data_IF_058492785393
#
_entry.id   IF_058492785393
#
_cell.length_a   1.000
_cell.length_b   1.000
_cell.length_c   1.000
_cell.angle_alpha   90.00
_cell.angle_beta   90.00
_cell.angle_gamma   90.00
#
_symmetry.space_group_name_H-M   'P 1'
#
loop_
_entity.id
_entity.type
_entity.pdbx_description
1 polymer ?
#
# COMPACT_ATOMS: atom_id res chain seq x y z
N UNK A 1 56.96 6.15 -45.91
CA UNK A 1 55.23 7.21 -45.40
C UNK A 1 54.54 6.37 -44.70
N UNK A 2 53.52 7.24 -43.57
CA UNK A 2 52.85 6.57 -42.11
C UNK A 2 51.44 6.39 -42.83
N UNK A 3 50.88 4.98 -43.15
CA UNK A 3 49.59 5.48 -43.69
C UNK A 3 48.46 4.96 -42.59
N UNK A 4 48.38 6.29 -42.03
CA UNK A 4 47.11 6.48 -41.07
C UNK A 4 45.64 6.44 -41.28
N UNK A 5 45.58 4.68 -40.80
CA UNK A 5 44.43 3.98 -40.67
C UNK A 5 43.37 4.63 -39.23
N UNK A 6 42.58 5.66 -39.97
CA UNK A 6 41.42 5.75 -39.08
C UNK A 6 40.16 4.81 -38.83
N UNK A 7 40.39 3.49 -37.81
CA UNK A 7 39.29 2.79 -37.78
C UNK A 7 38.02 3.97 -36.88
N UNK A 8 37.35 4.62 -37.34
CA UNK A 8 35.89 5.09 -36.84
C UNK A 8 35.20 3.80 -36.06
N UNK A 9 35.62 3.69 -35.19
CA UNK A 9 34.17 2.72 -34.29
C UNK A 9 32.85 3.43 -34.10
N UNK A 10 32.13 3.72 -35.03
CA UNK A 10 30.40 4.11 -34.42
C UNK A 10 29.82 3.03 -33.63
N UNK A 11 30.04 4.00 -32.70
CA UNK A 11 29.33 3.06 -31.21
C UNK A 11 27.56 3.51 -31.22
N UNK A 12 26.88 2.78 -32.13
CA UNK A 12 26.03 2.58 -32.44
C UNK A 12 24.85 1.86 -30.83
N UNK A 13 25.14 2.74 -30.16
CA UNK A 13 24.26 2.79 -28.60
C UNK A 13 22.44 2.39 -29.07
N UNK A 14 22.18 1.59 -28.72
CA UNK A 14 20.94 1.17 -28.74
C UNK A 14 20.80 1.21 -27.29
N UNK A 15 20.15 3.02 -27.08
CA UNK A 15 19.22 3.38 -25.49
C UNK A 15 17.94 2.45 -25.33
N UNK A 16 18.38 1.25 -24.54
CA UNK A 16 16.80 0.36 -24.54
C UNK A 16 16.07 1.32 -23.54
N UNK A 17 15.09 2.14 -23.69
CA UNK A 17 14.83 3.24 -22.42
C UNK A 17 13.50 1.94 -22.40
N UNK A 18 13.55 1.29 -20.81
CA UNK A 18 12.57 0.76 -20.45
C UNK A 18 12.34 1.83 -19.09
N UNK A 19 10.65 1.73 -19.89
CA UNK A 19 9.90 3.00 -19.28
C UNK A 19 8.69 2.19 -18.58
N UNK A 20 8.33 1.64 -17.39
CA UNK A 20 7.45 0.89 -16.91
C UNK A 20 7.20 1.01 -15.35
N UNK A 21 7.58 1.40 -14.47
CA UNK A 21 7.61 1.65 -13.13
C UNK A 21 6.55 2.97 -13.23
N UNK A 22 5.22 2.90 -12.04
CA UNK A 22 4.46 3.85 -12.19
C UNK A 22 4.35 4.37 -10.92
N UNK A 23 5.09 4.38 -9.55
CA UNK A 23 4.63 4.61 -8.28
C UNK A 23 4.99 3.39 -7.35
N UNK A 24 4.66 3.44 -5.63
CA UNK A 24 4.98 2.30 -4.80
C UNK A 24 4.75 3.17 -3.58
N UNK A 25 4.57 2.88 -2.58
CA UNK A 25 5.03 2.74 -0.99
C UNK A 25 4.68 1.52 -0.16
N UNK A 26 5.68 1.93 0.74
CA UNK A 26 6.26 1.29 2.04
C UNK A 26 5.36 1.39 2.84
N UNK A 27 5.43 0.90 3.75
CA UNK A 27 4.78 1.09 5.56
C UNK A 27 4.98 -0.18 6.34
N UNK A 28 5.60 -0.32 7.90
CA UNK A 28 5.88 -1.40 8.61
C UNK A 28 4.58 -1.63 9.51
N UNK A 29 5.15 -2.01 10.33
CA UNK A 29 4.28 -2.45 12.07
C UNK A 29 5.05 -3.55 12.31
N UNK A 30 5.17 -3.64 13.41
CA UNK A 30 5.44 -4.29 14.80
C UNK A 30 4.51 -5.48 14.33
N UNK A 31 5.13 -6.81 14.71
CA UNK A 31 4.05 -8.06 14.27
C UNK A 31 3.44 -8.12 16.15
N UNK A 32 3.94 -7.60 17.33
CA UNK A 32 3.32 -7.44 18.59
C UNK A 32 3.98 -6.04 19.07
N UNK A 33 3.37 -4.94 18.72
CA UNK A 33 3.70 -3.78 19.26
C UNK A 33 3.97 -3.33 20.75
N UNK A 34 2.96 -4.11 21.39
CA UNK A 34 2.64 -4.02 23.29
C UNK A 34 3.77 -5.00 23.97
N UNK A 35 5.04 -5.47 23.27
CA UNK A 35 6.06 -6.65 23.84
C UNK A 35 6.90 -5.91 24.15
N UNK A 36 6.99 -6.09 25.30
CA UNK A 36 8.42 -4.81 25.49
C UNK A 36 9.65 -5.85 25.12
N UNK A 37 11.14 -5.17 24.65
CA UNK A 37 12.20 -5.84 24.62
C UNK A 37 12.53 -7.01 24.07
N UNK A 38 11.70 -6.95 23.04
CA UNK A 38 11.24 -8.18 21.78
C UNK A 38 13.01 -8.16 21.07
N UNK A 39 13.57 -9.32 21.03
CA UNK A 39 15.22 -9.68 20.40
C UNK A 39 14.58 -11.08 20.31
N UNK A 40 14.96 -11.06 18.43
CA UNK A 40 14.90 -9.69 17.37
C UNK A 40 13.13 -9.22 17.64
N UNK A 41 13.49 -8.58 16.70
CA UNK A 41 11.56 -7.37 17.17
C UNK A 41 11.32 -7.83 15.48
N UNK A 42 10.20 -8.37 15.30
CA UNK A 42 9.50 -8.73 14.17
C UNK A 42 8.82 -7.46 13.70
N UNK A 43 9.09 -7.40 12.50
CA UNK A 43 8.42 -6.28 11.35
C UNK A 43 7.85 -7.00 10.20
N UNK A 44 6.11 -6.38 10.60
CA UNK A 44 5.46 -6.87 9.28
C UNK A 44 5.73 -5.60 8.15
N UNK A 45 6.49 -5.85 7.15
CA UNK A 45 6.95 -4.83 6.15
C UNK A 45 5.99 -4.75 4.82
N UNK A 46 5.23 -4.16 4.63
CA UNK A 46 4.31 -4.38 3.21
C UNK A 46 4.73 -2.73 2.32
N UNK A 47 4.58 -3.51 0.95
CA UNK A 47 4.98 -3.06 0.20
C UNK A 47 3.95 -2.73 -1.08
N UNK A 48 3.99 -2.03 -1.88
CA UNK A 48 2.85 -1.72 -3.09
C UNK A 48 3.57 -1.19 -4.01
N UNK A 49 3.31 -1.72 -5.54
CA UNK A 49 4.02 -1.30 -6.54
C UNK A 49 3.06 -1.35 -7.79
N UNK A 50 3.27 -0.16 -8.57
CA UNK A 50 2.61 -0.16 -10.23
C UNK A 50 3.45 0.02 -11.12
N UNK A 51 3.26 -1.00 -11.86
CA UNK A 51 3.76 -0.96 -13.35
C UNK A 51 3.68 -0.61 -14.03
N UNK A 52 3.77 -0.57 -15.16
CA UNK A 52 2.84 -0.63 -16.58
C UNK A 52 2.59 -2.01 -17.41
N UNK A 53 1.79 -2.29 -17.11
CA UNK A 53 0.60 -3.45 -17.70
C UNK A 53 2.02 -4.16 -19.19
N UNK A 54 1.87 -3.70 -19.86
CA UNK A 54 2.97 -4.22 -21.05
C UNK A 54 4.41 -5.01 -20.80
N UNK A 55 4.80 -4.02 -19.41
CA UNK A 55 6.23 -4.40 -19.04
C UNK A 55 5.93 -5.73 -18.03
N UNK A 56 5.38 -5.71 -17.05
CA UNK A 56 4.81 -6.46 -15.85
C UNK A 56 3.07 -6.92 -16.27
N UNK A 57 2.78 -8.05 -16.87
CA UNK A 57 1.51 -8.06 -17.54
C UNK A 57 0.51 -8.60 -16.31
N UNK A 58 -0.02 -8.28 -15.88
CA UNK A 58 -0.94 -9.07 -15.05
C UNK A 58 -2.77 -8.64 -15.76
N UNK A 59 -3.39 -9.70 -15.56
CA UNK A 59 -5.41 -9.88 -15.86
C UNK A 59 -5.62 -10.54 -14.60
N UNK A 60 -7.15 -10.99 -14.87
CA UNK A 60 -7.86 -11.87 -13.76
C UNK A 60 -7.52 -13.19 -13.60
N UNK A 61 -6.60 -13.81 -14.90
CA UNK A 61 -5.83 -15.05 -14.73
C UNK A 61 -4.59 -15.20 -13.84
N UNK A 62 -3.91 -13.88 -13.94
CA UNK A 62 -2.66 -13.80 -13.33
C UNK A 62 -2.56 -13.72 -11.42
N UNK A 63 -3.59 -12.91 -11.40
CA UNK A 63 -4.63 -12.87 -10.29
C UNK A 63 -4.52 -13.82 -9.57
N UNK A 64 -5.50 -14.73 -10.32
CA UNK A 64 -6.87 -15.81 -9.26
C UNK A 64 -5.24 -17.48 -9.30
N UNK A 65 -4.39 -16.94 -10.05
CA UNK A 65 -3.39 -17.76 -10.21
C UNK A 65 -2.54 -17.35 -8.54
N UNK A 66 -2.15 -16.08 -8.38
CA UNK A 66 -1.13 -15.77 -7.45
C UNK A 66 -0.19 -15.13 -8.14
N UNK A 67 0.05 -15.02 -9.69
CA UNK A 67 1.04 -14.20 -10.81
C UNK A 67 1.62 -13.65 -10.14
N UNK A 68 2.46 -13.22 -10.06
CA UNK A 68 3.49 -11.71 -9.61
C UNK A 68 3.96 -10.53 -10.66
N UNK A 69 4.27 -9.63 -10.29
CA UNK A 69 4.52 -8.03 -10.60
C UNK A 69 5.54 -7.70 -10.35
N UNK A 70 6.62 -6.81 -11.14
CA UNK A 70 7.50 -6.18 -10.78
C UNK A 70 8.93 -7.21 -11.06
N UNK A 71 10.00 -6.70 -10.34
CA UNK A 71 11.48 -6.77 -10.09
C UNK A 71 12.21 -6.26 -9.33
N UNK A 72 13.14 -6.74 -8.77
CA UNK A 72 14.41 -6.14 -7.58
C UNK A 72 14.44 -6.08 -6.33
N UNK A 73 14.94 -5.49 -5.78
CA UNK A 73 15.19 -5.84 -4.56
C UNK A 73 15.04 -4.64 -3.38
N UNK A 74 14.17 -4.54 -2.30
CA UNK A 74 14.50 -3.57 -1.17
C UNK A 74 15.65 -3.68 -0.80
N UNK A 75 16.49 -2.82 -0.65
CA UNK A 75 17.43 -2.72 0.22
C UNK A 75 18.07 -2.28 1.51
N UNK A 76 18.77 -2.37 2.50
CA UNK A 76 18.73 -1.48 4.11
C UNK A 76 19.82 -0.25 3.47
N UNK A 77 20.10 0.68 3.87
CA UNK A 77 21.11 1.95 4.00
C UNK A 77 20.87 2.08 5.32
N UNK A 78 22.31 1.96 5.70
CA UNK A 78 22.72 1.66 6.98
C UNK A 78 24.47 1.24 7.34
N UNK A 79 24.58 1.52 8.37
CA UNK A 79 25.80 1.07 9.19
C UNK A 79 24.79 -0.02 10.01
N UNK A 80 23.90 0.38 10.20
CA UNK A 80 22.94 -0.59 11.40
C UNK A 80 22.11 -1.88 10.63
N UNK A 81 22.50 -1.77 9.37
CA UNK A 81 21.88 -2.76 8.25
C UNK A 81 22.26 -4.34 8.55
N UNK A 82 23.53 -4.46 9.26
CA UNK A 82 24.37 -5.68 9.56
C UNK A 82 24.15 -6.55 8.74
N UNK A 83 23.32 -7.51 8.59
CA UNK A 83 23.38 -8.60 7.13
C UNK A 83 22.37 -8.37 6.63
N UNK A 84 21.28 -7.30 6.72
CA UNK A 84 20.51 -6.84 5.98
C UNK A 84 20.73 -6.09 4.44
N UNK A 85 21.34 -7.03 3.59
CA UNK A 85 21.42 -5.79 2.36
C UNK A 85 20.16 -6.05 1.52
N UNK A 86 19.57 -6.64 0.68
CA UNK A 86 18.67 -6.98 0.08
C UNK A 86 17.52 -7.89 1.00
N UNK A 87 16.87 -7.40 1.93
CA UNK A 87 16.06 -8.54 2.67
C UNK A 87 14.86 -9.02 1.70
N UNK A 88 14.55 -8.04 0.79
CA UNK A 88 13.08 -8.91 0.11
C UNK A 88 13.49 -8.19 -1.23
N UNK A 89 12.20 -9.29 -1.96
CA UNK A 89 11.86 -9.44 -3.62
C UNK A 89 11.06 -8.27 -3.74
N UNK A 90 11.04 -7.43 -4.85
CA UNK A 90 9.66 -6.46 -4.99
C UNK A 90 8.65 -6.90 -6.01
N UNK A 91 9.33 -8.33 -6.52
CA UNK A 91 8.75 -9.06 -7.52
C UNK A 91 7.18 -9.32 -6.44
N UNK A 92 5.98 -8.96 -6.66
CA UNK A 92 4.81 -9.17 -6.00
C UNK A 92 3.43 -9.74 -6.15
N UNK A 93 2.64 -10.54 -5.41
CA UNK A 93 1.28 -11.15 -6.07
C UNK A 93 0.78 -9.95 -7.05
N UNK A 94 0.74 -10.28 -7.90
CA UNK A 94 -0.64 -9.01 -8.58
C UNK A 94 -2.04 -9.15 -8.10
N UNK A 95 -2.68 -7.81 -7.99
CA UNK A 95 -3.90 -7.84 -6.98
C UNK A 95 -4.78 -6.93 -7.81
N UNK A 96 -4.52 -6.47 -8.83
CA UNK A 96 -5.17 -5.04 -9.53
C UNK A 96 -4.63 -5.12 -11.18
N UNK A 97 -5.51 -4.59 -11.50
CA UNK A 97 -4.68 -4.10 -13.46
C UNK A 97 -5.86 -2.95 -13.73
N UNK A 98 -5.11 -2.42 -15.00
CA UNK A 98 -6.18 -1.41 -15.95
C UNK A 98 -5.67 -1.35 -17.33
N UNK A 99 -6.72 -1.53 -17.85
CA UNK A 99 -6.01 -2.12 -19.66
C UNK A 99 -6.20 -0.51 -19.94
N UNK A 100 -7.09 0.43 -19.77
CA UNK A 100 -6.91 1.65 -19.55
C UNK A 100 -5.60 2.48 -20.13
N UNK A 101 -5.24 2.19 -18.37
CA UNK A 101 -4.55 3.20 -17.85
C UNK A 101 -2.87 2.12 -18.54
N UNK A 102 -2.73 0.88 -19.01
CA UNK A 102 -1.60 -0.19 -19.00
C UNK A 102 -1.23 0.32 -18.23
N UNK A 103 -1.16 -0.37 -16.98
CA UNK A 103 -1.35 -0.60 -15.36
C UNK A 103 -1.61 -1.55 -14.91
N UNK A 104 -0.22 -2.12 -14.13
CA UNK A 104 -0.44 -3.70 -13.51
C UNK A 104 0.16 -3.18 -11.72
N UNK A 105 -1.04 -3.34 -10.79
CA UNK A 105 -0.49 -3.46 -8.80
C UNK A 105 -0.43 -4.74 -8.54
N UNK A 106 0.66 -4.88 -7.40
CA UNK A 106 0.81 -5.39 -6.89
C UNK A 106 1.25 -5.64 -5.49
N UNK A 107 0.81 -6.20 -4.17
CA UNK A 107 1.11 -6.13 -2.81
C UNK A 107 1.80 -7.34 -2.31
N UNK A 108 2.75 -7.14 -1.59
CA UNK A 108 3.10 -8.17 -0.83
C UNK A 108 3.50 -7.26 0.98
N UNK A 109 3.07 -8.49 1.76
CA UNK A 109 3.89 -8.14 3.33
C UNK A 109 4.44 -8.98 3.41
N UNK A 110 5.82 -8.92 4.31
CA UNK A 110 6.64 -10.03 4.61
C UNK A 110 6.82 -9.53 6.21
N UNK A 111 7.62 -10.57 6.64
CA UNK A 111 8.89 -10.34 8.44
C UNK A 111 10.00 -10.13 8.06
N UNK A 112 10.55 -9.24 8.26
CA UNK A 112 11.93 -8.99 8.79
C UNK A 112 12.26 -8.52 10.38
N UNK A 113 13.50 -9.40 10.85
CA UNK A 113 13.71 -10.16 12.10
C UNK A 113 14.80 -8.61 12.43
N UNK A 114 14.55 -7.22 13.07
CA UNK A 114 15.54 -6.16 13.25
C UNK A 114 15.79 -6.53 14.52
N UNK A 115 16.96 -5.75 14.90
CA UNK A 115 17.52 -6.20 15.89
C UNK A 115 17.08 -4.91 16.95
N UNK A 116 16.77 -4.96 18.32
CA UNK A 116 16.00 -4.35 18.84
C UNK A 116 16.76 -2.57 19.03
N UNK A 117 16.37 -1.35 19.25
CA UNK A 117 16.64 0.06 19.43
C UNK A 117 17.88 0.12 18.43
N UNK A 118 17.29 0.05 16.92
CA UNK A 118 17.92 0.69 15.69
C UNK A 118 17.09 1.49 14.84
N UNK A 119 17.65 2.23 13.95
CA UNK A 119 17.28 2.99 12.97
C UNK A 119 17.91 2.86 11.74
N UNK A 120 16.67 2.35 10.49
CA UNK A 120 17.13 1.59 9.55
C UNK A 120 16.37 2.16 8.41
N UNK A 121 16.93 2.50 6.94
CA UNK A 121 16.10 2.95 5.93
C UNK A 121 15.94 1.87 4.83
N UNK A 122 14.84 1.66 4.60
CA UNK A 122 14.27 0.39 3.60
C UNK A 122 14.37 1.25 1.91
N UNK A 123 15.16 0.60 1.04
CA UNK A 123 14.97 1.56 -0.31
C UNK A 123 14.85 0.48 -1.42
N UNK A 124 14.17 1.15 -2.10
CA UNK A 124 14.04 0.39 -3.75
C UNK A 124 14.20 1.52 -4.93
N UNK A 125 15.40 1.11 -5.39
CA UNK A 125 16.15 2.02 -6.23
C UNK A 125 15.73 1.41 -7.62
N UNK A 126 15.84 2.16 -8.87
CA UNK A 126 16.16 1.97 -10.88
C UNK A 126 15.85 2.67 -11.17
N UNK A 127 15.55 2.40 -12.30
CA UNK A 127 15.89 3.71 -13.57
C UNK A 127 15.13 3.58 -14.88
N UNK A 128 13.82 3.32 -14.46
CA UNK A 128 13.29 3.00 -15.60
C UNK A 128 11.50 3.29 -15.41
N UNK A 129 11.62 4.88 -14.66
CA UNK A 129 10.29 5.73 -14.45
C UNK A 129 9.59 5.45 -15.95
N UNK A 130 8.03 5.95 -15.77
CA UNK A 130 7.22 6.14 -16.95
C UNK A 130 7.81 7.49 -17.47
N UNK A 131 7.71 7.55 -18.87
CA UNK A 131 7.80 8.99 -19.28
C UNK A 131 6.88 10.34 -18.87
N UNK A 132 7.41 10.73 -18.06
CA UNK A 132 6.72 12.46 -17.23
C UNK A 132 7.14 14.18 -18.06
N UNK A 133 6.18 14.48 -18.00
CA UNK A 133 6.21 15.99 -18.33
C UNK A 133 7.44 16.89 -17.46
N UNK A 134 7.77 16.30 -16.29
CA UNK A 134 9.08 16.82 -15.63
C UNK A 134 9.87 15.92 -14.88
N UNK A 135 11.43 15.56 -14.80
CA UNK A 135 11.70 14.82 -14.45
C UNK A 135 11.79 13.48 -14.83
N UNK A 136 11.72 12.36 -13.83
CA UNK A 136 11.52 11.24 -14.25
C UNK A 136 13.19 9.88 -14.14
N UNK A 137 13.36 9.03 -15.34
CA UNK A 137 14.39 8.05 -15.48
C UNK A 137 14.24 7.01 -13.99
N UNK A 138 14.87 8.03 -13.18
CA UNK A 138 15.32 7.31 -11.98
C UNK A 138 14.37 7.55 -11.00
N UNK A 139 14.13 6.08 -9.98
CA UNK A 139 13.13 6.51 -8.70
C UNK A 139 14.01 5.77 -7.79
N UNK A 140 13.76 6.27 -6.25
CA UNK A 140 13.70 5.77 -5.02
C UNK A 140 12.93 5.54 -4.14
N UNK A 141 12.46 4.38 -3.54
CA UNK A 141 11.29 4.46 -2.81
C UNK A 141 11.84 4.02 -1.23
N UNK A 142 11.84 5.56 -0.16
CA UNK A 142 12.29 4.73 0.66
C UNK A 142 11.78 4.77 2.25
N UNK A 143 11.17 3.92 2.71
CA UNK A 143 10.91 4.08 4.21
C UNK A 143 12.08 3.88 5.56
N UNK A 144 11.87 4.64 6.52
CA UNK A 144 12.38 4.75 7.61
C UNK A 144 12.09 3.91 9.04
N UNK A 145 12.48 2.98 9.63
CA UNK A 145 12.00 2.04 9.98
C UNK A 145 12.69 2.25 11.60
N UNK A 146 12.34 2.75 12.80
CA UNK A 146 12.40 2.35 14.21
C UNK A 146 12.24 1.27 15.24
N UNK A 147 12.82 0.66 15.90
CA UNK A 147 12.85 -0.45 16.92
C UNK A 147 13.33 0.21 18.35
N UNK A 148 13.02 1.46 18.07
CA UNK A 148 13.23 2.26 19.86
C UNK A 148 11.62 2.07 20.23
N UNK A 149 11.24 1.64 21.78
CA UNK A 149 10.37 1.55 21.98
C UNK A 149 10.24 3.39 22.27
N UNK A 150 8.83 3.27 22.31
CA UNK A 150 7.56 4.68 22.42
C UNK A 150 7.43 5.16 24.06
N UNK A 151 7.19 6.11 24.61
CA UNK A 151 7.30 6.39 25.92
C UNK A 151 6.26 5.89 26.34
N UNK A 152 4.77 5.69 25.72
CA UNK A 152 4.11 4.56 26.43
C UNK A 152 4.03 2.91 26.16
N UNK A 153 5.58 2.68 25.93
CA UNK A 153 5.62 1.34 26.17
C UNK A 153 5.63 0.38 24.72
N UNK A 154 5.23 1.24 23.91
CA UNK A 154 5.00 0.25 22.72
C UNK A 154 6.08 0.45 21.65
N UNK A 155 5.91 -0.26 20.66
CA UNK A 155 6.95 -0.06 19.32
C UNK A 155 6.04 0.70 18.56
N UNK A 156 6.06 1.62 17.44
CA UNK A 156 5.67 2.72 16.88
C UNK A 156 5.01 1.74 15.04
N UNK A 157 4.10 2.03 15.13
CA UNK A 157 3.30 1.53 13.40
C UNK A 157 3.67 2.55 13.04
N UNK A 158 3.83 2.12 11.53
CA UNK A 158 3.78 3.78 10.21
C UNK A 158 3.12 3.25 10.04
N UNK A 159 2.58 5.13 9.39
CA UNK A 159 1.27 5.46 8.81
C UNK A 159 1.18 4.47 6.86
N UNK A 160 0.05 4.58 6.69
CA UNK A 160 -0.33 3.52 5.72
C UNK A 160 -1.33 4.63 4.54
N UNK A 161 -1.21 4.29 3.36
CA UNK A 161 -2.21 5.70 2.70
C UNK A 161 -3.11 3.98 1.39
N UNK A 162 -3.91 4.49 1.14
CA UNK A 162 -4.76 3.87 0.24
C UNK A 162 -5.07 4.59 -0.80
N UNK A 163 -4.01 5.68 -1.17
CA UNK A 163 -3.88 6.30 -2.59
C UNK A 163 -3.91 5.23 -3.78
N UNK A 164 -4.11 5.93 -4.70
CA UNK A 164 -4.66 4.78 -6.00
C UNK A 164 -3.42 4.77 -6.65
N UNK A 165 -2.76 4.30 -7.55
CA UNK A 165 -1.69 4.42 -8.36
C UNK A 165 -1.34 5.81 -9.42
N UNK A 166 -2.71 6.09 -9.61
CA UNK A 166 -2.96 6.88 -11.32
C UNK A 166 -4.13 7.67 -10.54
N UNK A 167 -3.64 8.78 -10.31
CA UNK A 167 -4.98 10.10 -10.25
C UNK A 167 -5.45 10.43 -11.27
N UNK A 168 -6.47 10.75 -11.76
CA UNK A 168 -6.81 11.21 -13.25
C UNK A 168 -7.28 12.61 -13.09
N UNK A 169 -6.62 13.82 -13.86
CA UNK A 169 -7.44 15.00 -13.60
C UNK A 169 -7.53 15.78 -14.59
N UNK A 170 -8.69 16.67 -15.19
CA UNK A 170 -9.13 17.16 -16.58
C UNK A 170 -8.54 17.98 -16.83
N UNK A 171 -7.85 18.77 -17.82
CA UNK A 171 -6.85 19.93 -17.97
C UNK A 171 -7.90 20.87 -18.08
N UNK A 172 -7.89 21.82 -17.23
CA UNK A 172 -8.37 23.37 -17.29
C UNK A 172 -9.09 23.46 -15.96
N UNK A 173 -8.72 22.32 -15.08
CA UNK A 173 -9.86 22.63 -13.85
C UNK A 173 -8.51 22.81 -12.69
N UNK A 174 -8.84 23.49 -11.61
CA UNK A 174 -8.37 23.18 -10.40
C UNK A 174 -8.65 22.21 -9.61
N UNK A 175 -8.11 21.39 -8.91
CA UNK A 175 -8.63 20.30 -7.96
C UNK A 175 -7.62 20.58 -6.87
N UNK A 176 -8.58 20.22 -5.37
CA UNK A 176 -8.18 19.60 -3.86
C UNK A 176 -8.69 18.01 -3.85
N UNK A 177 -7.33 17.83 -3.46
CA UNK A 177 -7.94 16.15 -2.92
C UNK A 177 -7.07 15.58 -1.55
N UNK A 178 -7.86 15.01 -0.58
CA UNK A 178 -6.84 14.92 0.60
C UNK A 178 -6.07 13.11 -0.31
N UNK A 179 -4.59 13.14 0.35
CA UNK A 179 -3.96 11.75 0.51
C UNK A 179 -4.66 11.33 1.93
N UNK A 180 -4.84 9.60 1.67
CA UNK A 180 -5.63 9.11 2.29
C UNK A 180 -4.74 8.63 3.11
N UNK A 181 -4.56 9.08 4.42
CA UNK A 181 -3.10 8.71 5.33
C UNK A 181 -4.29 8.02 6.84
N UNK A 182 -4.03 6.86 7.20
CA UNK A 182 -4.28 6.03 8.70
C UNK A 182 -2.97 5.78 9.14
N UNK A 183 -3.25 5.91 10.62
CA UNK A 183 -2.12 5.40 11.35
C UNK A 183 -2.93 4.92 12.50
N UNK A 184 -2.71 3.51 13.28
CA UNK A 184 -3.21 2.67 14.21
C UNK A 184 -2.53 2.25 15.12
N UNK A 185 -2.08 3.38 15.53
CA UNK A 185 -1.74 4.10 17.20
C UNK A 185 -2.08 5.30 17.66
N UNK A 186 -2.62 6.16 16.41
CA UNK A 186 -3.56 7.21 16.84
C UNK A 186 -2.33 8.63 17.31
N UNK A 187 -1.20 8.43 15.84
CA UNK A 187 -0.54 9.56 16.01
C UNK A 187 -0.93 10.64 15.14
N UNK A 188 -0.21 11.77 15.21
CA UNK A 188 -0.41 12.58 14.36
C UNK A 188 0.50 12.67 12.66
N UNK A 189 -0.02 12.31 11.75
CA UNK A 189 0.37 12.05 10.24
C UNK A 189 0.06 13.63 9.85
N UNK A 190 1.64 13.68 9.57
CA UNK A 190 2.08 14.77 8.65
C UNK A 190 2.44 14.46 6.96
N UNK A 191 2.31 15.29 6.32
CA UNK A 191 3.04 15.10 4.51
C UNK A 191 4.15 16.17 4.35
N UNK A 192 5.08 15.88 3.72
CA UNK A 192 5.78 16.64 3.21
C UNK A 192 5.99 16.01 1.70
N UNK A 193 6.84 16.64 0.75
CA UNK A 193 7.37 16.55 -0.30
C UNK A 193 8.77 15.68 -0.02
N UNK A 194 8.68 14.33 -0.76
CA UNK A 194 10.30 13.42 -0.70
C UNK A 194 10.87 14.42 -0.75
N UNK A 195 12.48 14.25 -0.54
CA UNK A 195 13.82 14.79 -0.76
C UNK A 195 14.74 13.91 -1.22
N UNK A 196 15.66 14.41 -2.15
CA UNK A 196 16.73 13.78 -2.79
C UNK A 196 18.15 13.42 -1.73
N UNK A 197 17.88 14.68 -0.43
CA UNK A 197 18.83 15.02 0.55
C UNK A 197 18.30 14.53 2.06
N UNK A 198 17.33 13.68 2.35
CA UNK A 198 16.72 13.36 3.06
C UNK A 198 18.11 12.75 4.43
N UNK A 199 17.71 13.05 5.84
CA UNK A 199 18.79 12.84 6.60
C UNK A 199 18.07 11.52 7.15
N UNK A 200 18.40 10.33 7.23
CA UNK A 200 17.76 9.33 7.63
C UNK A 200 18.50 9.14 9.30
N UNK A 201 17.88 8.69 10.15
CA UNK A 201 18.94 8.63 11.45
C UNK A 201 19.31 8.10 12.09
N UNK A 202 20.13 7.46 11.05
CA UNK A 202 21.75 7.24 11.20
C UNK A 202 23.20 8.23 10.43
N UNK A 203 22.58 9.48 10.30
CA UNK A 203 23.31 10.05 9.06
C UNK A 203 23.77 9.67 7.93
N UNK A 204 22.98 9.50 7.60
CA UNK A 204 22.73 8.72 5.69
C UNK A 204 21.93 9.26 5.57
N UNK A 205 22.92 10.00 4.06
CA UNK A 205 21.72 10.51 3.20
C UNK A 205 21.14 9.50 2.70
N UNK A 206 20.01 9.38 2.63
CA UNK A 206 18.79 8.95 1.70
C UNK A 206 18.05 9.62 0.82
N UNK A 207 18.03 9.16 -0.23
CA UNK A 207 17.50 9.81 -1.56
C UNK A 207 15.72 9.02 -1.41
N UNK A 208 14.89 9.86 -1.23
CA UNK A 208 13.69 9.39 -0.57
C UNK A 208 13.02 9.45 -2.37
N UNK A 209 13.68 10.06 -3.69
CA UNK A 209 12.91 10.54 -4.50
C UNK A 209 13.43 10.23 -5.75
N UNK A 210 14.47 10.31 -5.96
CA UNK A 210 16.00 10.80 -7.11
C UNK A 210 15.46 11.37 -8.46
N UNK A 211 14.95 10.43 -9.53
CA UNK A 211 14.74 11.81 -10.53
C UNK A 211 13.00 12.14 -10.38
N UNK A 212 12.82 12.02 -9.62
CA UNK A 212 11.14 12.05 -9.59
C UNK A 212 10.72 13.55 -8.25
N UNK A 213 11.97 13.94 -7.58
CA UNK A 213 12.00 14.61 -6.65
C UNK A 213 11.39 16.29 -7.33
N UNK A 214 10.31 16.51 -6.52
CA UNK A 214 9.84 18.28 -7.08
C UNK A 214 9.42 17.88 -8.39
N UNK A 215 8.83 16.77 -8.89
CA UNK A 215 8.28 16.67 -10.75
C UNK A 215 6.78 17.23 -10.94
N UNK A 216 6.38 17.46 -9.93
CA UNK A 216 4.81 17.79 -9.99
C UNK A 216 5.18 19.41 -9.63
N UNK A 217 5.52 20.68 -10.54
CA UNK A 217 5.06 21.68 -10.15
C UNK A 217 3.97 22.61 -10.41
N UNK A 218 4.03 23.54 -9.46
CA UNK A 218 2.63 24.26 -9.24
C UNK A 218 1.58 24.00 -8.39
N UNK A 219 1.99 22.20 -7.89
CA UNK A 219 1.36 21.74 -7.15
C UNK A 219 1.20 22.45 -5.45
N UNK A 220 0.53 22.51 -4.57
CA UNK A 220 0.48 22.79 -3.27
C UNK A 220 0.46 21.37 -2.22
N UNK A 221 0.84 21.58 -0.94
CA UNK A 221 0.33 20.60 -0.68
C UNK A 221 0.66 21.13 0.84
N UNK A 222 -0.74 21.03 1.79
CA UNK A 222 -0.78 21.41 3.11
C UNK A 222 -0.27 20.05 3.94
N UNK A 223 0.92 20.51 4.52
CA UNK A 223 1.13 19.33 5.40
C UNK A 223 0.82 18.88 6.84
N UNK A 224 -0.26 19.43 7.37
CA UNK A 224 -0.76 18.97 8.43
C UNK A 224 -2.21 18.08 8.13
N UNK A 225 -2.99 18.58 6.96
CA UNK A 225 -4.14 18.21 6.59
C UNK A 225 -3.52 17.08 5.59
N UNK A 226 -2.47 16.94 5.20
CA UNK A 226 -1.99 16.15 3.56
C UNK A 226 -3.29 16.42 2.41
N UNK A 227 -3.46 17.22 2.67
CA UNK A 227 -4.48 18.26 1.53
C UNK A 227 -3.08 18.31 0.20
N UNK A 228 -3.54 18.35 -0.73
CA UNK A 228 -2.64 18.36 -2.25
C UNK A 228 -4.06 19.38 -2.93
N UNK A 229 -3.66 20.81 -3.69
CA UNK A 229 -3.99 21.13 -4.44
C UNK A 229 -3.07 21.79 -5.85
N UNK A 230 -4.31 21.36 -6.99
CA UNK A 230 -3.06 21.68 -8.45
C UNK A 230 -4.15 21.99 -9.14
N UNK A 231 -3.60 22.87 -10.52
CA UNK A 231 -4.31 23.37 -11.71
C UNK A 231 -3.78 22.90 -12.55
N UNK A 232 -4.61 21.66 -13.36
CA UNK A 232 -4.23 20.64 -14.00
C UNK A 232 -4.17 21.30 -15.43
N UNK A 233 -3.08 22.62 -15.54
CA UNK A 233 -2.44 22.93 -17.18
C UNK A 233 -2.09 22.28 -17.85
N UNK A 234 -1.06 21.47 -17.50
CA UNK A 234 -0.67 20.40 -19.04
C UNK A 234 -0.79 19.52 -19.07
N UNK A 235 -1.20 18.60 -20.36
CA UNK A 235 -1.72 17.08 -20.74
C UNK A 235 -0.24 16.05 -20.45
N UNK A 236 -0.76 15.20 -19.66
CA UNK A 236 0.54 13.97 -19.49
C UNK A 236 0.64 13.36 -18.28
N UNK A 237 1.86 13.04 -17.73
CA UNK A 237 2.25 11.93 -16.68
C UNK A 237 2.95 13.13 -16.09
N UNK A 238 2.72 13.10 -14.57
CA UNK A 238 3.43 13.52 -13.36
C UNK A 238 3.39 12.70 -12.59
N UNK A 239 4.89 12.59 -11.74
CA UNK A 239 5.16 11.88 -10.79
C UNK A 239 4.83 13.03 -9.40
N UNK A 240 4.47 12.09 -8.23
CA UNK A 240 4.41 12.52 -7.34
C UNK A 240 4.93 11.93 -6.35
N UNK A 241 6.28 12.45 -5.41
CA UNK A 241 6.47 11.80 -4.39
C UNK A 241 6.87 12.33 -2.79
N UNK A 242 5.61 11.93 -1.89
CA UNK A 242 4.98 12.03 -0.73
C UNK A 242 6.08 11.41 0.47
N UNK A 243 6.29 12.00 1.18
CA UNK A 243 6.87 11.45 2.99
C UNK A 243 5.22 11.52 3.83
N UNK A 244 4.85 10.14 4.38
CA UNK A 244 3.91 10.28 5.64
C UNK A 244 4.75 10.32 6.64
N UNK A 245 4.68 11.25 7.75
CA UNK A 245 5.70 11.32 8.48
C UNK A 245 5.10 11.37 10.06
N UNK A 246 4.83 10.43 10.68
CA UNK A 246 4.58 9.92 11.64
C UNK A 246 4.91 10.82 13.33
N UNK A 247 4.14 11.34 13.85
CA UNK A 247 4.92 11.70 15.64
C UNK A 247 3.45 11.50 16.56
N UNK A 248 4.45 10.87 17.72
CA UNK A 248 3.48 10.81 18.32
C UNK A 248 2.34 12.07 18.67
N UNK A 249 3.37 13.00 19.25
CA UNK A 249 2.37 14.52 19.25
C UNK A 249 3.04 15.74 18.23
N UNK A 250 2.02 16.15 18.03
CA UNK A 250 1.65 17.06 17.20
C UNK A 250 2.49 18.36 17.35
N UNK A 251 3.50 18.79 18.37
CA UNK A 251 4.10 19.57 18.75
C UNK A 251 5.91 19.18 18.50
N UNK A 252 6.08 17.56 18.11
CA UNK A 252 7.07 16.88 17.85
C UNK A 252 7.68 17.78 16.01
N UNK A 253 8.85 17.67 15.76
CA UNK A 253 9.68 18.16 14.96
C UNK A 253 10.33 16.90 14.44
N UNK A 254 10.62 15.74 14.88
CA UNK A 254 11.28 14.74 14.54
C UNK A 254 10.64 13.40 14.21
N UNK A 255 10.33 12.69 13.21
CA UNK A 255 9.14 12.00 13.25
C UNK A 255 9.51 10.68 13.54
N UNK A 256 8.91 9.62 14.09
CA UNK A 256 8.75 8.49 14.49
C UNK A 256 9.01 7.55 13.36
N UNK A 257 8.88 7.35 12.45
CA UNK A 257 8.37 6.79 11.13
C UNK A 257 8.41 7.73 9.93
N UNK A 258 8.60 7.54 8.34
CA UNK A 258 8.34 7.99 7.29
C UNK A 258 7.77 6.91 6.42
N UNK A 259 6.83 7.06 5.71
CA UNK A 259 5.73 5.76 4.43
C UNK A 259 6.55 6.90 3.50
N UNK A 260 6.88 6.22 2.82
CA UNK A 260 7.15 7.06 1.57
C UNK A 260 5.67 6.69 0.28
N UNK A 261 5.45 7.36 -0.27
CA UNK A 261 4.11 7.10 -1.20
C UNK A 261 4.18 7.96 -2.49
N UNK A 262 4.62 7.31 -3.62
CA UNK A 262 4.90 7.39 -4.92
C UNK A 262 3.41 7.22 -6.21
N UNK A 263 3.18 8.20 -7.01
CA UNK A 263 1.82 7.75 -7.69
C UNK A 263 1.89 8.55 -8.63
N UNK A 264 1.18 8.40 -9.83
CA UNK A 264 1.14 9.29 -11.20
C UNK A 264 -0.39 10.33 -10.72
N UNK A 265 -0.41 11.55 -11.58
CA UNK A 265 -1.37 12.14 -11.37
C UNK A 265 -1.20 12.31 -13.60
N UNK A 266 -2.02 12.07 -14.31
CA UNK A 266 -2.33 11.89 -15.38
C UNK A 266 -3.33 12.75 -15.80
N UNK A 267 -2.96 13.78 -16.23
CA UNK A 267 -3.69 15.16 -16.81
C UNK A 267 -3.76 14.50 -18.03
N UNK A 268 -5.25 14.69 -18.66
CA UNK A 268 -6.20 14.48 -19.66
C UNK A 268 -6.42 15.49 -20.50
N UNK A 269 -6.60 15.61 -21.60
CA UNK A 269 -7.45 16.26 -22.94
C UNK A 269 -8.98 15.77 -22.81
N UNK A 270 -10.11 16.54 -22.60
CA UNK A 270 -11.23 16.14 -22.58
C UNK A 270 -12.28 17.19 -23.78
N UNK A 271 -12.89 17.16 -24.75
CA UNK A 271 -13.57 18.17 -25.72
C UNK A 271 -14.86 18.32 -24.97
N UNK A 272 -15.12 17.44 -24.06
CA UNK A 272 -16.35 17.51 -23.29
C UNK A 272 -17.20 18.21 -22.45
N UNK A 273 -18.11 19.42 -22.76
CA UNK A 273 -19.20 20.54 -22.14
C UNK A 273 -18.98 20.10 -20.32
N UNK A 274 -18.97 18.71 -20.39
CA UNK A 274 -19.52 18.32 -19.02
C UNK A 274 -18.25 18.90 -17.92
N UNK A 275 -18.79 20.26 -16.98
CA UNK A 275 -18.66 20.88 -16.28
C UNK A 275 -18.41 20.06 -14.85
N UNK A 276 -17.27 19.76 -14.33
CA UNK A 276 -16.75 19.02 -13.02
C UNK A 276 -17.43 19.88 -11.97
N UNK A 277 -19.05 19.04 -11.79
CA UNK A 277 -19.44 19.62 -10.47
C UNK A 277 -18.63 19.52 -8.98
N UNK A 278 -18.26 20.41 -8.35
CA UNK A 278 -17.67 20.55 -7.02
C UNK A 278 -17.82 19.77 -6.67
N UNK A 279 -17.60 18.31 -6.39
CA UNK A 279 -17.89 17.72 -5.35
C UNK A 279 -17.76 18.32 -4.54
N UNK A 280 -18.72 18.57 -3.25
CA UNK A 280 -18.36 19.25 -1.86
C UNK A 280 -17.67 18.14 -0.96
N UNK A 281 -16.82 18.38 -0.27
CA UNK A 281 -16.15 17.28 0.23
C UNK A 281 -17.07 17.31 1.51
N UNK A 282 -17.88 16.20 1.20
CA UNK A 282 -18.23 15.05 2.58
C UNK A 282 -17.46 14.27 3.09
N UNK A 283 -17.27 14.98 4.47
CA UNK A 283 -16.94 14.55 5.18
C UNK A 283 -17.42 13.59 5.81
N UNK A 284 -18.66 12.50 5.52
CA UNK A 284 -19.24 11.65 5.85
C UNK A 284 -17.91 10.56 5.80
N UNK A 285 -17.04 10.38 7.21
CA UNK A 285 -17.04 9.49 7.69
C UNK A 285 -18.19 8.82 8.17
N UNK A 286 -18.72 7.83 7.22
CA UNK A 286 -20.03 7.35 8.05
C UNK A 286 -19.51 6.58 8.64
N UNK A 287 -19.89 6.53 9.82
CA UNK A 287 -19.92 5.50 10.94
C UNK A 287 -19.84 4.24 10.65
N UNK A 288 -19.36 3.37 9.71
CA UNK A 288 -19.44 2.13 9.09
C UNK A 288 -18.43 1.58 10.36
N UNK A 289 -19.99 1.20 11.94
CA UNK A 289 -19.76 0.44 12.73
C UNK A 289 -19.07 -0.83 12.32
N UNK A 290 -17.83 -1.12 12.23
CA UNK A 290 -17.45 -2.66 12.05
C UNK A 290 -18.32 -3.28 12.85
N UNK A 291 -19.11 -4.18 12.22
CA UNK A 291 -19.99 -5.16 12.94
C UNK A 291 -18.92 -6.61 12.54
N UNK A 292 -17.87 -5.89 13.68
CA UNK A 292 -17.22 -8.05 13.45
C UNK A 292 -18.14 -9.21 13.97
N UNK A 293 -18.38 -9.71 12.30
CA UNK A 293 -19.23 -11.03 12.60
C UNK A 293 -19.17 -11.90 13.59
N UNK A 294 -19.55 -11.97 14.52
CA UNK A 294 -19.06 -12.86 15.80
C UNK A 294 -18.98 -13.79 15.19
N UNK A 295 -17.39 -14.67 14.66
CA UNK A 295 -17.27 -15.63 14.36
C UNK A 295 -17.54 -16.98 15.08
N UNK A 296 -18.90 -17.30 15.18
CA UNK A 296 -19.87 -18.54 15.61
C UNK A 296 -18.88 -19.54 15.16
N UNK A 297 -17.64 -20.78 15.68
CA UNK A 297 -16.66 -21.55 14.95
C UNK A 297 -18.26 -22.36 14.16
N UNK A 298 -17.27 -22.19 12.41
CA UNK A 298 -18.54 -23.13 11.87
C UNK A 298 -18.22 -24.41 12.43
N UNK A 299 -19.28 -25.03 12.76
CA UNK A 299 -19.61 -26.28 13.22
C UNK A 299 -19.28 -27.55 11.73
N UNK A 300 -18.19 -28.28 12.48
CA UNK A 300 -17.48 -28.73 10.88
C UNK A 300 -18.95 -29.99 10.61
N UNK A 301 -19.71 -29.93 9.96
CA UNK A 301 -20.63 -31.02 9.67
C UNK A 301 -19.86 -32.13 8.39
N UNK A 302 -19.37 -33.00 8.66
CA UNK A 302 -18.66 -34.29 8.06
C UNK A 302 -20.21 -35.21 7.24
N UNK A 303 -19.91 -34.92 6.29
CA UNK A 303 -20.87 -35.66 5.54
C UNK A 303 -20.14 -37.07 5.27
N UNK A 304 -19.63 -38.19 6.41
CA UNK A 304 -19.25 -39.44 5.54
C UNK A 304 -20.11 -40.24 5.28
N UNK A 305 -20.16 -40.56 4.20
CA UNK A 305 -20.55 -41.86 3.86
C UNK A 305 -19.80 -43.24 4.13
N UNK A 306 -20.49 -44.37 4.89
CA UNK A 306 -20.67 -45.49 5.18
C UNK A 306 -19.12 -45.81 6.60
N UNK A 307 -19.77 -47.06 7.20
CA UNK A 307 -19.36 -46.98 8.52
C UNK A 307 -18.48 -48.22 8.57
N UNK A 308 -17.65 -47.91 9.65
CA UNK A 308 -16.56 -48.78 10.51
C UNK A 308 -15.45 -47.88 10.84
N UNK A 309 -15.54 -47.46 12.29
CA UNK A 309 -14.37 -47.72 13.13
C UNK A 309 -15.01 -46.83 14.56
N UNK A 310 -14.31 -47.82 15.62
CA UNK A 310 -15.25 -47.33 17.12
C UNK A 310 -14.40 -46.19 17.87
N UNK A 311 -15.40 -45.47 18.40
CA UNK A 311 -14.88 -44.57 19.49
C UNK A 311 -14.79 -44.44 20.57
N UNK A 312 -13.68 -45.28 21.63
CA UNK A 312 -14.25 -44.88 23.07
C UNK A 312 -14.59 -43.56 23.49
N UNK A 313 -15.58 -43.54 24.17
CA UNK A 313 -16.25 -42.21 24.81
C UNK A 313 -15.53 -42.31 25.77
N UNK A 314 -15.06 -40.98 26.18
CA UNK A 314 -14.54 -40.46 27.49
C UNK A 314 -15.88 -39.46 28.35
N UNK A 315 -16.44 -40.44 29.69
CA UNK A 315 -17.72 -39.70 30.40
C UNK A 315 -16.99 -39.02 30.77
N UNK A 316 -17.99 -37.74 31.47
CA UNK A 316 -17.56 -36.90 32.20
C UNK A 316 -18.93 -37.28 33.09
N UNK A 317 -18.14 -37.41 34.82
CA UNK A 317 -19.43 -37.60 35.26
C UNK A 317 -19.63 -36.18 36.65
N UNK A 318 -21.06 -35.88 35.91
CA UNK A 318 -21.55 -35.53 37.19
C UNK A 318 -22.70 -35.87 38.14
N UNK A 319 -22.35 -35.90 38.92
CA UNK A 319 -22.12 -36.36 40.28
C UNK A 319 -23.80 -35.55 41.27
N UNK A 320 -24.49 -36.10 41.62
CA UNK A 320 -25.55 -36.08 42.19
C UNK A 320 -26.33 -37.24 43.18
N UNK A 321 -26.51 -37.16 44.59
CA UNK A 321 -27.17 -37.98 45.37
C UNK A 321 -26.40 -38.40 46.21
N UNK A 322 -26.40 -38.96 47.90
CA UNK A 322 -27.55 -37.75 48.80
C UNK A 322 -26.63 -38.43 50.13
N UNK A 323 -27.70 -37.52 50.81
CA UNK A 323 -26.77 -37.54 52.61
C UNK A 323 -27.53 -38.58 53.12
N UNK A 324 -26.37 -39.64 53.81
CA UNK A 324 -26.71 -39.98 55.42
C UNK A 324 -25.26 -40.17 55.95
N UNK A 325 -25.33 -39.65 57.74
CA UNK A 325 -24.75 -40.01 59.13
C UNK A 325 -23.80 -40.32 59.22
N UNK A 326 -23.40 -39.67 60.06
CA UNK A 326 -22.87 -39.81 61.77
C UNK A 326 -21.09 -39.71 61.78
N UNK A 327 -20.32 -39.15 62.56
CA UNK A 327 -19.38 -39.34 63.33
C UNK A 327 -17.97 -38.24 63.10
N UNK A 328 -18.04 -37.41 64.39
CA UNK A 328 -16.87 -37.21 65.10
C UNK A 328 -16.04 -35.95 64.19
N UNK A 329 -15.53 -35.21 64.81
CA UNK A 329 -15.01 -34.16 65.83
C UNK A 329 -13.76 -33.98 64.70
N UNK A 330 -13.05 -32.56 64.86
CA UNK A 330 -12.20 -31.95 65.93
C UNK A 330 -12.05 -30.71 65.43
N UNK A 331 -12.49 -29.50 66.53
CA UNK A 331 -12.74 -28.22 66.19
C UNK A 331 -10.99 -27.73 66.12
N UNK A 332 -10.88 -26.77 65.90
CA UNK A 332 -10.27 -25.58 65.62
C UNK A 332 -10.42 -23.99 65.16
N UNK A 333 -10.76 -22.78 66.30
CA UNK A 333 -11.81 -21.52 66.27
C UNK A 333 -10.87 -20.59 66.13
N UNK A 334 -11.05 -19.73 65.47
CA UNK A 334 -10.55 -18.17 65.85
C UNK A 334 -12.11 -17.41 65.14
N UNK A 335 -12.54 -16.62 66.37
CA UNK A 335 -13.35 -16.04 66.28
C UNK A 335 -12.57 -14.64 65.88
N UNK A 336 -13.53 -13.64 65.33
CA UNK A 336 -13.80 -12.51 65.57
C UNK A 336 -14.98 -11.70 64.60
N UNK A 337 -15.51 -10.69 65.64
CA UNK A 337 -17.40 -10.60 65.65
C UNK A 337 -17.36 -9.22 64.83
N UNK A 338 -18.16 -9.49 64.17
CA UNK A 338 -19.79 -8.59 64.03
C UNK A 338 -19.07 -6.67 63.43
N UNK A 339 -19.68 -6.54 62.18
CA UNK A 339 -21.06 -5.62 62.14
C UNK A 339 -21.58 -5.82 60.85
N UNK A 340 -22.91 -5.97 61.02
CA UNK A 340 -23.87 -6.22 59.68
C UNK A 340 -24.27 -4.71 59.59
N UNK A 341 -24.62 -4.80 57.85
CA UNK A 341 -25.17 -3.81 57.26
C UNK A 341 -25.83 -4.65 55.53
N UNK A 342 -26.95 -5.35 56.14
CA UNK A 342 -28.24 -5.64 55.22
C UNK A 342 -28.69 -4.80 54.19
N UNK A 343 -27.70 -4.48 52.91
CA UNK A 343 -28.45 -4.38 51.38
C UNK A 343 -28.94 -5.41 51.03
N UNK A 344 -30.03 -5.14 50.71
CA UNK A 344 -31.27 -6.19 49.77
C UNK A 344 -30.86 -5.59 48.24
N UNK A 345 -30.09 -6.07 47.47
CA UNK A 345 -30.06 -6.47 46.02
C UNK A 345 -31.28 -6.99 45.78
N UNK A 346 -32.26 -6.53 45.31
CA UNK A 346 -33.64 -6.91 44.17
C UNK A 346 -32.95 -7.46 42.70
N UNK A 347 -32.78 -8.61 42.24
CA UNK A 347 -32.24 -9.00 40.99
C UNK A 347 -33.63 -8.59 40.18
N UNK A 348 -33.54 -7.47 39.33
CA UNK A 348 -35.01 -7.75 38.20
C UNK A 348 -34.37 -8.36 37.07
N UNK A 349 -35.32 -9.21 36.73
CA UNK A 349 -35.60 -10.31 35.24
C UNK A 349 -35.99 -9.21 34.63
N UNK A 350 -35.57 -8.75 33.54
CA UNK A 350 -36.31 -7.93 32.55
C UNK A 350 -36.57 -9.09 31.22
N UNK A 351 -37.80 -9.68 31.25
CA UNK A 351 -38.24 -10.22 29.73
C UNK A 351 -37.94 -9.43 28.72
N UNK A 352 -37.13 -9.76 27.84
CA UNK A 352 -37.26 -9.31 26.37
C UNK A 352 -38.59 -9.52 25.47
N UNK A 353 -39.03 -9.25 25.00
CA UNK A 353 -40.43 -9.20 24.40
C UNK A 353 -39.97 -9.23 23.02
N UNK A 354 -39.85 -9.92 22.31
CA UNK A 354 -39.59 -10.16 20.39
C UNK A 354 -40.80 -9.39 20.36
N UNK A 355 -41.03 -8.29 19.52
CA UNK A 355 -42.12 -8.28 19.03
C UNK A 355 -41.95 -7.77 17.69
N UNK A 356 -42.31 -8.83 16.75
CA UNK A 356 -42.00 -8.91 15.01
C UNK A 356 -42.45 -7.31 14.47
N UNK A 357 -42.26 -6.81 14.30
CA UNK A 357 -42.49 -5.71 13.13
C UNK A 357 -42.15 -5.62 11.86
N UNK A 358 -43.05 -6.60 10.91
CA UNK A 358 -42.70 -6.50 9.39
C UNK A 358 -42.82 -4.89 9.28
N UNK A 359 -41.08 -4.64 8.69
CA UNK A 359 -41.23 -3.08 7.75
C UNK A 359 -41.74 -3.81 6.36
N UNK A 360 -42.45 -2.45 5.98
CA UNK A 360 -42.51 -2.54 4.59
C UNK A 360 -41.35 -2.44 3.06
N UNK A 361 -41.68 -3.14 2.49
CA UNK A 361 -40.32 -3.42 1.58
C UNK A 361 -39.89 -1.93 1.17
N UNK A 362 -38.79 -1.82 1.32
CA UNK A 362 -37.44 -0.97 0.82
C UNK A 362 -37.43 -1.44 -0.94
N UNK A 363 -38.09 -0.26 -1.57
CA UNK A 363 -37.74 -0.82 -3.11
C UNK A 363 -36.19 -0.39 -3.39
N UNK A 364 -35.68 -1.35 -3.63
CA UNK A 364 -33.80 -1.07 -4.21
C UNK A 364 -34.09 0.02 -5.33
N UNK A 365 -33.80 0.99 -5.27
CA UNK A 365 -33.64 2.02 -6.95
C UNK A 365 -32.46 0.91 -7.30
N UNK A 366 -32.81 1.50 -8.19
CA UNK A 366 -31.36 0.11 -9.20
C UNK A 366 -30.40 1.29 -9.71
N UNK A 367 -29.23 0.74 -9.59
CA UNK A 367 -28.53 2.05 -10.09
C UNK A 367 -28.52 2.93 -11.66
N UNK A 368 -29.60 2.90 -11.78
CA UNK A 368 -29.95 3.60 -13.33
C UNK A 368 -30.22 4.90 -12.97
N UNK A 369 -30.67 5.46 -12.44
CA UNK A 369 -31.46 7.22 -11.91
C UNK A 369 -30.63 7.82 -11.05
N UNK A 370 -30.04 9.16 -12.12
CA UNK A 370 -29.16 10.42 -11.41
C UNK A 370 -27.85 9.90 -11.92
N UNK A 371 -27.21 9.29 -13.01
CA UNK A 371 -25.63 9.52 -13.51
C UNK A 371 -26.21 10.11 -14.72
N UNK A 372 -25.87 11.39 -15.08
CA UNK A 372 -25.83 11.87 -16.14
C UNK A 372 -24.44 11.42 -16.54
N UNK A 373 -24.13 10.27 -17.07
CA UNK A 373 -22.48 9.99 -17.68
C UNK A 373 -21.88 10.54 -18.46
N UNK A 374 -20.94 11.16 -17.22
CA UNK A 374 -19.84 11.33 -18.21
C UNK A 374 -19.11 10.39 -18.25
N UNK A 375 -18.84 9.32 -19.57
CA UNK A 375 -18.74 8.93 -19.80
C UNK A 375 -17.42 8.63 -20.12
N UNK A 376 -16.48 7.95 -19.35
CA UNK A 376 -14.99 8.06 -19.64
C UNK A 376 -14.39 7.78 -21.30
N UNK A 377 -13.93 8.66 -21.97
CA UNK A 377 -13.41 8.12 -23.15
C UNK A 377 -12.94 7.44 -23.47
N UNK A 378 -13.56 5.99 -24.17
CA UNK A 378 -12.95 4.98 -24.51
C UNK A 378 -11.47 5.22 -25.45
N UNK A 379 -10.76 5.05 -25.12
CA UNK A 379 -9.56 5.18 -26.01
C UNK A 379 -9.57 4.25 -26.91
N UNK A 380 -10.19 4.33 -28.23
CA UNK A 380 -10.20 3.63 -29.28
C UNK A 380 -8.74 4.04 -29.76
N UNK A 381 -7.82 2.49 -29.20
CA UNK A 381 -6.56 2.70 -30.63
C UNK A 381 -7.06 1.99 -31.59
N UNK A 382 -7.15 2.54 -32.59
CA UNK A 382 -6.85 2.48 -34.36
C UNK A 382 -6.00 1.82 -34.04
N UNK A 383 -5.50 0.81 -34.57
CA UNK A 383 -4.90 -0.51 -34.56
C UNK A 383 -4.87 -0.02 -35.72
N UNK A 384 -3.26 0.69 -36.18
CA UNK A 384 -2.61 0.62 -37.33
C UNK A 384 -1.01 -0.25 -37.16
N UNK A 385 -1.95 -1.59 -37.58
CA UNK A 385 -1.06 -2.87 -37.79
C UNK A 385 0.63 -2.28 -37.88
N UNK A 386 1.35 -2.80 -37.32
CA UNK A 386 2.89 -2.09 -37.26
C UNK A 386 3.26 -3.47 -37.92
N UNK A 387 3.20 -3.58 -39.10
CA UNK A 387 4.37 -4.25 -40.49
C UNK A 387 4.78 -2.98 -41.65
N UNK A 388 4.80 -2.03 -40.96
CA UNK A 388 5.30 -1.14 -42.17
C UNK A 388 6.77 0.11 -42.22
N UNK A 389 6.77 -0.13 -40.41
CA UNK A 389 7.95 0.86 -40.35
C UNK A 389 9.34 0.05 -40.65
N UNK A 390 9.54 -0.91 -41.15
CA UNK A 390 10.73 -2.01 -40.68
C UNK A 390 11.26 -1.97 -42.21
N UNK A 391 10.30 -0.97 -43.15
CA UNK A 391 10.73 -0.72 -45.04
C UNK A 391 11.57 0.04 -45.35
N UNK A 392 11.45 1.32 -44.51
CA UNK A 392 11.69 2.83 -44.54
C UNK A 392 12.76 3.05 -44.39
N UNK A 393 13.53 2.00 -43.60
CA UNK A 393 15.02 2.35 -42.63
C UNK A 393 15.95 1.36 -43.71
N UNK A 394 15.01 0.35 -44.18
CA UNK A 394 16.37 0.07 -45.37
C UNK A 394 16.53 0.49 -46.65
N UNK A 395 15.09 1.56 -46.68
CA UNK A 395 15.57 2.42 -48.07
C UNK A 395 16.85 3.37 -47.82
N UNK A 396 16.78 4.19 -47.10
CA UNK A 396 17.78 4.95 -46.87
C UNK A 396 18.91 4.87 -46.54
N UNK A 397 19.07 3.23 -45.67
CA UNK A 397 20.61 3.01 -46.01
C UNK A 397 21.08 2.03 -46.95
N UNK A 398 19.93 1.87 -48.17
CA UNK A 398 20.88 1.32 -49.23
C UNK A 398 20.86 2.23 -50.32
N UNK A 399 20.69 3.36 -49.96
CA UNK A 399 21.03 4.38 -51.00
C UNK A 399 21.91 5.05 -50.44
N UNK A 400 22.61 5.21 -49.09
CA UNK A 400 23.83 5.92 -48.44
C UNK A 400 25.15 4.65 -48.65
N UNK A 401 24.85 3.61 -48.79
CA UNK A 401 25.91 2.85 -49.13
C UNK A 401 26.23 2.81 -50.56
N UNK A 402 25.19 2.50 -51.42
CA UNK A 402 25.77 3.16 -52.73
C UNK A 402 26.55 4.02 -53.25
N UNK A 403 26.38 5.21 -52.37
CA UNK A 403 27.28 6.12 -52.99
C UNK A 403 28.36 6.37 -52.74
N UNK A 404 28.41 5.36 -51.03
CA UNK A 404 30.32 5.54 -50.58
C UNK A 404 30.67 4.33 -51.67
N UNK A 405 30.58 3.17 -52.18
CA UNK A 405 30.90 2.40 -53.01
C UNK A 405 31.57 3.24 -54.65
N UNK A 406 30.79 4.54 -54.77
CA UNK A 406 30.94 4.90 -56.11
C UNK A 406 32.07 5.78 -55.86
N UNK A 407 32.04 6.32 -54.59
CA UNK A 407 33.48 7.40 -54.61
C UNK A 407 35.01 6.26 -53.98
N UNK A 408 35.20 5.01 -54.31
CA UNK A 408 35.96 4.59 -54.10
C UNK A 408 36.01 3.42 -55.20
N UNK A 409 36.39 4.05 -56.44
CA UNK A 409 36.91 3.06 -57.46
C UNK A 409 37.56 4.35 -58.34
#
# INVERSE_FOLDING_TARGET
MQGLHYLLYIWLGIVIEASHYRGGSFTWKPVSPQVPNQNPVPISFTQRHAWRRGSYYCDQNTINSGGTVGGGSVCCLGSQCGSLSCPLSTSVPCTDFSVSQDMSAGQASSILNLAPNIKIALTFTGGAWISLQSGGGNWAVTTQISTYMRADGHYNTAPTSAMVPVKLLRQGFSYTWLIPTADTDGDTVKCRWASASATVPTNIFADECAGICNTFPGASLNSSSCMMSYTASAVGFWAVSLMMEDYEFTWQTTALSATPLQFIVQVYASSSSCTVGKKPLSNTLSNTTTIIPNITTPAISTTTANPAITTTGITVPSSTTPYTGTGASTTVRTTTSTTTSTTTASISTTTLTTTTTTMPAVQILQPSDIIKKCEQPVIIGTLLSTTVVGAISLVVYGVFMAKIAASML
#
